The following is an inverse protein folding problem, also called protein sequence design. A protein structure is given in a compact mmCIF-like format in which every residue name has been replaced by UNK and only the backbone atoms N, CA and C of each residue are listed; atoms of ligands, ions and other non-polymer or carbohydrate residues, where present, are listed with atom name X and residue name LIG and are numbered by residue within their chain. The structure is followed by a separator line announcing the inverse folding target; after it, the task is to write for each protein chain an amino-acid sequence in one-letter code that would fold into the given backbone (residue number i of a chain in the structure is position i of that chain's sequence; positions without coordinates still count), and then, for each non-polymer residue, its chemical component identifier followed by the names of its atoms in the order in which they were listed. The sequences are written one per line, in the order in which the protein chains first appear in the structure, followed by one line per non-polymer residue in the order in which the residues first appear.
data_IF_840546957760
#
_entry.id   IF_840546957760
#
_cell.length_a   1.000
_cell.length_b   1.000
_cell.length_c   1.000
_cell.angle_alpha   90.00
_cell.angle_beta   90.00
_cell.angle_gamma   90.00
#
_symmetry.space_group_name_H-M   'P 1'
#
loop_
_entity.id
_entity.type
_entity.pdbx_description
1 polymer ?
#
# COMPACT_ATOMS: atom_id res chain seq x y z
N UNK A 1 -0.97 -12.97 17.61
CA UNK A 1 0.34 -13.02 17.14
C UNK A 1 1.27 -14.01 18.38
N UNK A 2 1.60 -14.99 18.28
CA UNK A 2 2.26 -16.06 19.38
C UNK A 2 4.20 -14.92 19.67
N UNK A 3 4.35 -14.42 20.76
CA UNK A 3 5.70 -13.86 20.62
C UNK A 3 6.14 -14.71 21.94
N UNK A 4 7.34 -14.95 21.83
CA UNK A 4 8.33 -15.42 23.02
C UNK A 4 9.36 -15.08 23.47
N UNK A 5 9.74 -15.55 24.82
CA UNK A 5 11.27 -15.00 25.36
C UNK A 5 11.72 -16.45 26.13
N UNK A 6 12.66 -16.39 26.16
CA UNK A 6 13.67 -17.29 27.05
C UNK A 6 14.28 -16.72 28.49
N UNK A 7 13.83 -17.48 29.17
CA UNK A 7 14.22 -16.63 30.69
C UNK A 7 14.97 -18.00 31.33
N UNK A 8 16.46 -17.18 32.07
CA UNK A 8 17.15 -18.72 33.02
C UNK A 8 16.38 -18.13 34.47
N UNK A 9 16.21 -19.11 35.49
CA UNK A 9 16.61 -19.23 36.79
C UNK A 9 16.98 -20.15 37.95
N UNK A 10 17.49 -20.12 38.45
CA UNK A 10 17.89 -21.29 39.54
C UNK A 10 16.84 -22.53 40.14
N UNK A 11 15.75 -21.99 39.34
CA UNK A 11 14.84 -22.90 39.72
C UNK A 11 13.81 -22.51 38.77
N UNK A 12 12.78 -23.29 38.45
CA UNK A 12 11.54 -23.22 37.23
C UNK A 12 10.46 -22.22 37.67
N UNK A 13 10.28 -22.29 39.27
CA UNK A 13 9.41 -21.10 39.54
C UNK A 13 10.25 -19.53 39.39
N UNK A 14 11.42 -19.47 39.73
CA UNK A 14 12.64 -18.14 39.50
C UNK A 14 11.99 -17.70 38.32
N UNK A 15 12.36 -18.23 37.47
CA UNK A 15 12.42 -18.43 35.61
C UNK A 15 11.52 -17.86 35.67
N UNK A 16 10.35 -18.61 35.73
CA UNK A 16 8.93 -17.99 35.25
C UNK A 16 8.69 -16.42 36.44
N UNK A 17 8.97 -16.63 37.29
CA UNK A 17 8.27 -15.14 37.80
C UNK A 17 9.22 -14.27 37.24
N UNK A 18 10.45 -14.78 37.37
CA UNK A 18 11.45 -13.56 36.31
C UNK A 18 11.00 -13.01 35.27
N UNK A 19 10.41 -14.14 34.08
CA UNK A 19 9.89 -13.53 33.04
C UNK A 19 8.20 -13.32 32.97
N UNK A 20 7.34 -13.12 33.94
CA UNK A 20 6.15 -12.68 34.33
C UNK A 20 6.60 -11.12 34.33
N UNK A 21 7.24 -11.28 35.66
CA UNK A 21 8.01 -9.73 35.86
C UNK A 21 8.04 -8.60 34.40
N UNK A 22 9.00 -9.41 33.38
CA UNK A 22 9.57 -8.65 32.65
C UNK A 22 8.79 -8.76 31.37
N UNK A 23 7.57 -9.46 31.02
CA UNK A 23 6.55 -9.14 30.27
C UNK A 23 5.20 -7.84 31.02
N UNK A 24 5.31 -8.37 32.27
CA UNK A 24 4.21 -7.67 33.01
C UNK A 24 2.94 -8.05 32.76
N UNK A 25 2.56 -9.66 32.69
CA UNK A 25 1.61 -10.06 32.25
C UNK A 25 1.77 -11.07 33.21
N UNK A 26 0.23 -11.93 33.66
CA UNK A 26 0.03 -12.55 34.50
C UNK A 26 0.33 -14.16 33.87
N UNK A 27 0.31 -15.02 35.23
CA UNK A 27 0.68 -16.51 34.63
C UNK A 27 -0.71 -17.51 33.94
N UNK A 28 -1.38 -16.41 33.71
CA UNK A 28 -2.87 -17.34 33.18
C UNK A 28 -2.57 -17.06 31.72
N UNK A 29 -2.08 -15.34 31.38
CA UNK A 29 -1.62 -15.08 30.39
C UNK A 29 -0.67 -15.32 29.17
N UNK A 30 0.00 -16.31 29.77
CA UNK A 30 1.27 -17.24 29.21
C UNK A 30 1.23 -18.72 28.83
N UNK A 31 1.66 -19.13 27.97
CA UNK A 31 2.28 -20.54 28.06
C UNK A 31 3.63 -20.61 28.13
N UNK A 32 3.85 -21.32 29.39
CA UNK A 32 5.38 -21.82 29.78
C UNK A 32 5.81 -23.23 29.42
N UNK A 33 6.86 -23.39 28.48
CA UNK A 33 7.46 -24.39 27.90
C UNK A 33 9.09 -24.82 28.92
N UNK A 34 9.38 -25.63 29.33
CA UNK A 34 10.62 -26.08 30.34
C UNK A 34 11.92 -26.42 29.10
N UNK A 35 12.54 -25.73 28.58
CA UNK A 35 13.85 -26.13 27.83
C UNK A 35 14.66 -27.09 28.71
N UNK A 36 14.86 -26.26 29.38
CA UNK A 36 16.27 -27.24 30.37
C UNK A 36 15.20 -26.98 31.86
N UNK A 37 15.65 -28.10 32.64
CA UNK A 37 15.60 -28.29 33.95
C UNK A 37 16.46 -27.97 34.84
N UNK A 38 16.59 -27.03 36.00
CA UNK A 38 17.70 -27.19 37.12
C UNK A 38 18.11 -27.90 37.90
N UNK A 39 19.71 -28.24 37.80
CA UNK A 39 20.30 -29.47 38.02
C UNK A 39 21.00 -29.19 39.56
N UNK A 40 20.56 -29.59 40.37
CA UNK A 40 21.30 -29.37 41.74
C UNK A 40 22.63 -30.05 41.96
N UNK A 41 23.60 -29.29 41.89
CA UNK A 41 25.26 -29.60 41.85
C UNK A 41 25.40 -30.69 42.97
N UNK A 42 26.20 -32.41 42.98
CA UNK A 42 26.62 -32.24 44.45
C UNK A 42 28.20 -31.92 44.62
N UNK A 43 27.86 -31.39 45.79
CA UNK A 43 29.17 -30.92 46.30
C UNK A 43 29.97 -29.72 45.64
N UNK A 44 29.14 -28.60 45.36
CA UNK A 44 29.19 -27.81 44.70
C UNK A 44 29.70 -27.47 42.72
N UNK A 45 29.92 -28.94 42.39
CA UNK A 45 29.92 -29.01 40.88
C UNK A 45 28.87 -29.49 40.20
N UNK A 46 28.45 -28.84 38.97
CA UNK A 46 27.60 -29.59 38.31
C UNK A 46 26.48 -28.60 38.11
N UNK A 47 26.32 -27.33 38.88
CA UNK A 47 24.72 -27.32 38.77
C UNK A 47 24.57 -26.20 37.59
N UNK A 48 22.94 -26.58 36.75
CA UNK A 48 22.41 -25.68 35.80
C UNK A 48 21.46 -25.02 35.93
N UNK A 49 21.13 -23.53 35.59
CA UNK A 49 20.03 -23.18 35.87
C UNK A 49 19.01 -23.60 34.92
N UNK A 50 17.32 -23.64 35.27
CA UNK A 50 16.12 -23.61 34.45
C UNK A 50 16.22 -22.66 33.27
N UNK A 51 16.18 -23.49 32.27
CA UNK A 51 15.93 -22.12 31.37
C UNK A 51 14.14 -22.69 30.95
N UNK A 52 13.43 -21.57 30.71
CA UNK A 52 11.67 -21.68 30.26
C UNK A 52 11.75 -20.97 29.39
N UNK A 53 10.77 -20.88 28.52
CA UNK A 53 10.40 -20.34 27.43
C UNK A 53 8.94 -20.34 27.76
N UNK A 54 8.74 -18.79 27.68
CA UNK A 54 7.24 -18.17 27.61
C UNK A 54 6.91 -17.53 26.69
N UNK A 55 5.44 -17.69 26.48
CA UNK A 55 4.78 -17.68 25.10
C UNK A 55 3.36 -17.34 25.34
N UNK A 56 3.16 -16.13 24.49
CA UNK A 56 2.28 -15.24 25.15
C UNK A 56 1.53 -14.64 23.61
N UNK A 57 0.02 -14.46 23.48
CA UNK A 57 -0.73 -13.71 22.54
C UNK A 57 -0.72 -12.15 22.30
N UNK A 58 -0.33 -11.82 21.68
CA UNK A 58 0.03 -10.11 21.39
C UNK A 58 -1.23 -10.00 20.59
N UNK A 59 -1.88 -9.49 20.84
CA UNK A 59 -3.19 -8.65 19.97
C UNK A 59 -2.69 -7.91 18.41
N UNK A 60 -3.12 -8.65 17.42
CA UNK A 60 -2.82 -7.91 16.03
C UNK A 60 -2.90 -6.49 15.86
N UNK A 61 -2.03 -5.41 16.00
CA UNK A 61 -2.72 -4.39 15.92
C UNK A 61 -3.26 -4.19 14.25
N UNK A 62 -3.82 -3.34 13.71
CA UNK A 62 -3.99 -3.18 12.66
C UNK A 62 -3.03 -3.03 11.63
N UNK A 63 -1.53 -2.55 11.99
CA UNK A 63 -0.82 -2.50 11.07
C UNK A 63 0.41 -4.00 11.34
N UNK A 64 -0.22 -4.57 12.20
CA UNK A 64 0.69 -6.14 12.02
C UNK A 64 -0.21 -7.11 11.10
N UNK A 65 -1.48 -6.81 11.00
CA UNK A 65 -2.66 -7.49 9.72
C UNK A 65 -2.49 -6.82 8.77
N UNK A 66 -1.85 -5.71 8.35
CA UNK A 66 -1.89 -5.05 7.01
C UNK A 66 -0.17 -5.61 6.30
N UNK A 67 1.07 -5.80 7.37
CA UNK A 67 1.88 -6.26 6.95
C UNK A 67 2.20 -7.63 6.40
N UNK A 68 1.44 -8.51 7.49
CA UNK A 68 1.34 -9.63 7.34
C UNK A 68 0.57 -10.17 5.94
N UNK A 69 -0.58 -9.34 5.45
CA UNK A 69 -1.36 -9.43 4.17
C UNK A 69 -0.42 -9.33 3.13
N UNK A 70 0.20 -8.15 3.23
CA UNK A 70 1.43 -7.74 2.16
C UNK A 70 2.20 -8.34 1.92
N UNK A 71 2.88 -8.93 3.41
CA UNK A 71 3.90 -9.99 3.21
C UNK A 71 3.74 -11.34 2.62
N UNK A 72 2.65 -11.71 2.96
CA UNK A 72 2.16 -13.04 2.09
C UNK A 72 1.69 -12.99 0.98
N UNK A 73 1.00 -11.56 0.47
CA UNK A 73 0.86 -11.54 -1.20
C UNK A 73 1.71 -11.31 -1.69
N UNK A 74 2.83 -10.94 -1.44
CA UNK A 74 4.29 -10.71 -2.14
C UNK A 74 4.84 -11.85 -2.41
N UNK A 75 5.07 -12.71 -1.34
CA UNK A 75 5.45 -14.15 -1.29
C UNK A 75 4.71 -15.09 -2.15
N UNK A 76 3.49 -15.12 -2.26
CA UNK A 76 2.36 -15.59 -3.14
C UNK A 76 2.77 -15.16 -4.72
N UNK A 77 3.26 -13.58 -5.07
CA UNK A 77 3.42 -13.21 -6.15
C UNK A 77 5.24 -13.45 -6.52
N UNK A 78 5.53 -14.27 -5.64
CA UNK A 78 7.15 -14.38 -5.92
C UNK A 78 8.23 -13.29 -5.96
N UNK A 79 7.40 -12.23 -5.33
CA UNK A 79 8.24 -10.81 -5.20
C UNK A 79 9.07 -10.19 -3.54
N UNK A 80 10.36 -10.25 -3.78
CA UNK A 80 10.96 -9.37 -2.65
C UNK A 80 10.76 -7.87 -2.58
N UNK A 81 9.90 -7.42 -1.33
CA UNK A 81 10.02 -6.38 -1.49
C UNK A 81 10.17 -5.92 0.38
N UNK A 82 10.63 -4.61 0.43
CA UNK A 82 10.42 -4.12 1.32
C UNK A 82 9.00 -3.31 1.75
N UNK A 83 8.79 -3.34 3.28
CA UNK A 83 7.34 -3.11 3.27
C UNK A 83 7.73 -1.93 4.30
N UNK A 84 7.66 -0.43 4.29
CA UNK A 84 6.87 0.53 5.04
C UNK A 84 6.11 0.93 5.56
N UNK A 85 5.38 0.66 6.43
CA UNK A 85 3.92 1.20 6.87
C UNK A 85 4.05 2.96 8.18
N UNK A 86 3.21 3.32 7.33
CA UNK A 86 3.23 4.89 8.04
C UNK A 86 1.92 5.12 8.31
N UNK A 87 1.73 5.86 9.69
CA UNK A 87 -0.15 5.98 10.03
C UNK A 87 0.01 7.22 9.34
N UNK A 88 -1.32 7.36 8.93
CA UNK A 88 -1.91 8.68 8.24
C UNK A 88 -2.55 9.31 9.69
N UNK A 89 -2.59 11.19 9.31
CA UNK A 89 -3.30 11.74 10.46
C UNK A 89 -4.74 11.35 10.28
N UNK A 90 -5.71 11.43 11.30
CA UNK A 90 -7.28 11.05 11.00
C UNK A 90 -7.41 9.72 11.05
N UNK A 91 -6.24 8.83 11.33
CA UNK A 91 -6.48 7.18 11.05
C UNK A 91 -6.40 6.65 9.63
N UNK A 92 -5.59 5.63 9.34
CA UNK A 92 -5.16 4.90 8.01
C UNK A 92 -4.12 4.79 8.21
N UNK A 93 -3.35 4.08 7.58
CA UNK A 93 -1.93 3.23 6.88
C UNK A 93 -2.02 3.45 5.54
N UNK A 94 -0.60 4.13 5.24
CA UNK A 94 0.04 4.50 4.37
C UNK A 94 1.20 2.92 4.32
N UNK A 95 0.93 2.06 3.12
CA UNK A 95 2.16 1.01 2.90
C UNK A 95 2.98 1.67 1.54
N UNK A 96 4.03 1.75 1.96
CA UNK A 96 4.80 1.55 0.36
C UNK A 96 5.96 0.60 0.77
N UNK A 97 6.16 0.08 -1.15
CA UNK A 97 6.83 -0.89 -1.27
C UNK A 97 7.58 -0.28 -1.95
N UNK A 98 9.15 -1.32 -1.79
CA UNK A 98 10.39 -0.67 -2.43
C UNK A 98 10.87 -2.27 -2.82
N UNK A 99 11.59 -2.39 -4.40
CA UNK A 99 12.45 -3.23 -4.49
C UNK A 99 13.06 -3.61 -5.62
N UNK A 100 13.70 -4.97 -5.92
CA UNK A 100 14.08 -4.96 -7.54
C UNK A 100 12.54 -5.27 -8.28
N UNK A 101 11.68 -6.09 -7.83
CA UNK A 101 10.60 -6.26 -8.59
C UNK A 101 9.72 -5.17 -8.93
N UNK A 102 9.70 -3.85 -8.32
CA UNK A 102 7.97 -3.24 -8.54
C UNK A 102 7.34 -3.34 -9.30
N UNK A 103 8.01 -3.69 -11.14
CA UNK A 103 7.51 -3.33 -11.65
C UNK A 103 6.17 -4.88 -11.99
N UNK A 104 6.33 -5.89 -11.25
CA UNK A 104 5.44 -6.74 -11.27
C UNK A 104 3.92 -6.46 -10.16
N UNK A 105 4.33 -5.50 -9.29
CA UNK A 105 3.64 -4.96 -8.37
C UNK A 105 2.97 -4.11 -9.04
N UNK A 106 3.80 -3.49 -9.22
CA UNK A 106 2.81 -2.19 -10.12
C UNK A 106 1.77 -2.92 -11.04
N UNK A 107 2.43 -3.55 -11.86
CA UNK A 107 2.00 -4.27 -13.06
C UNK A 107 1.53 -3.53 -14.42
N UNK A 108 0.84 -3.65 -15.38
CA UNK A 108 0.07 -2.37 -16.76
C UNK A 108 -0.53 -1.06 -16.24
N UNK A 109 -0.02 -0.16 -16.23
CA UNK A 109 -0.07 0.76 -15.10
C UNK A 109 -0.97 1.26 -14.49
N UNK A 110 -0.40 0.45 -13.28
CA UNK A 110 -0.74 0.25 -11.55
C UNK A 110 -1.76 -0.58 -11.56
N UNK A 111 -2.66 -1.47 -12.67
CA UNK A 111 -3.79 -2.11 -12.21
C UNK A 111 -3.45 -3.09 -11.46
N UNK A 112 -2.19 -3.84 -11.52
CA UNK A 112 -2.08 -4.66 -10.48
C UNK A 112 -1.94 -4.03 -8.43
N UNK A 113 -1.32 -3.06 -9.16
CA UNK A 113 -1.43 -1.98 -7.54
C UNK A 113 -2.46 -1.92 -7.06
N UNK A 114 -3.91 -1.27 -7.84
CA UNK A 114 -4.68 -0.86 -7.43
C UNK A 114 -5.40 -2.30 -6.63
N UNK A 115 -5.36 -3.45 -7.60
CA UNK A 115 -5.93 -4.31 -7.50
C UNK A 115 -5.21 -5.24 -5.76
N UNK A 116 -3.71 -5.34 -5.68
CA UNK A 116 -3.28 -5.18 -4.16
C UNK A 116 -4.10 -3.94 -3.31
N UNK A 117 -4.22 -3.14 -3.29
CA UNK A 117 -4.51 -2.22 -2.98
C UNK A 117 -5.87 -2.43 -1.89
N UNK A 118 -7.06 -2.76 -2.80
CA UNK A 118 -8.32 -3.27 -3.03
C UNK A 118 -8.73 -4.45 -2.06
N UNK A 119 -7.63 -5.42 -2.17
CA UNK A 119 -7.61 -6.71 -1.50
C UNK A 119 -6.86 -6.55 -0.23
N UNK A 120 -5.95 -6.02 0.18
CA UNK A 120 -5.34 -5.33 1.41
C UNK A 120 -6.56 -4.45 2.36
N UNK A 121 -7.35 -3.55 1.79
CA UNK A 121 -8.32 -2.79 2.87
C UNK A 121 -9.24 -4.04 2.92
N UNK A 122 -9.75 -4.82 1.83
CA UNK A 122 -11.24 -6.12 2.00
C UNK A 122 -10.43 -6.70 2.94
N UNK A 123 -9.13 -7.43 3.08
CA UNK A 123 -8.70 -8.58 3.91
C UNK A 123 -9.16 -7.73 4.97
N UNK A 124 -8.17 -6.58 5.67
CA UNK A 124 -7.46 -6.15 7.25
C UNK A 124 -9.36 -5.38 7.87
N UNK A 125 -9.93 -4.89 6.77
CA UNK A 125 -11.12 -4.32 7.15
C UNK A 125 -12.71 -5.42 7.42
N UNK A 126 -12.05 -6.97 7.00
CA UNK A 126 -13.40 -7.70 7.40
C UNK A 126 -13.47 -7.89 8.68
N UNK A 127 -14.31 -8.05 9.36
CA UNK A 127 -14.88 -8.26 10.99
C UNK A 127 -14.53 -6.82 11.40
N UNK A 128 -14.34 -5.45 11.02
CA UNK A 128 -13.94 -4.68 11.90
C UNK A 128 -15.08 -3.49 11.98
N UNK A 129 -15.73 -3.16 12.80
CA UNK A 129 -16.48 -2.10 12.93
C UNK A 129 -16.03 -1.12 12.58
N UNK A 130 -14.98 -0.30 12.94
CA UNK A 130 -14.59 0.51 11.76
C UNK A 130 -13.83 0.28 10.55
N UNK A 131 -14.11 1.10 9.27
CA UNK A 131 -13.10 0.78 8.57
C UNK A 131 -11.98 1.61 8.36
N UNK A 132 -10.80 1.40 8.51
CA UNK A 132 -9.55 1.84 8.14
C UNK A 132 -9.34 2.05 6.60
N UNK A 133 -8.71 2.87 6.19
CA UNK A 133 -8.33 3.46 5.33
C UNK A 133 -7.21 2.87 4.98
N UNK A 134 -6.43 2.18 4.07
CA UNK A 134 -5.43 1.53 3.74
C UNK A 134 -5.08 2.50 2.16
N UNK A 135 -3.83 3.24 2.03
CA UNK A 135 -3.14 3.50 0.53
C UNK A 135 -1.90 2.63 0.35
N UNK A 136 -2.04 2.20 -0.37
CA UNK A 136 -0.60 1.47 -1.20
C UNK A 136 -0.10 2.04 -2.02
N UNK A 137 1.50 2.19 -2.08
CA UNK A 137 1.88 2.27 -3.02
C UNK A 137 3.38 1.98 -3.14
N UNK A 138 3.80 1.58 -4.81
CA UNK A 138 5.71 1.62 -5.15
C UNK A 138 6.18 2.13 -5.79
N UNK A 139 7.55 3.04 -4.71
CA UNK A 139 8.35 3.94 -5.28
C UNK A 139 7.77 5.15 -5.71
N UNK A 140 6.47 5.65 -5.03
CA UNK A 140 5.70 6.67 -5.53
C UNK A 140 5.22 6.61 -7.14
N UNK A 141 4.76 5.42 -7.24
CA UNK A 141 4.44 5.25 -8.61
C UNK A 141 3.62 5.97 -9.39
N UNK A 142 2.30 6.69 -7.78
CA UNK A 142 1.40 7.16 -8.42
C UNK A 142 1.72 8.31 -9.01
N UNK A 143 2.36 8.98 -8.24
CA UNK A 143 3.42 10.41 -8.70
C UNK A 143 3.91 10.86 -10.28
N UNK A 144 4.40 9.38 -10.34
CA UNK A 144 5.65 9.05 -11.52
C UNK A 144 4.61 9.17 -12.37
N UNK A 145 3.82 8.46 -12.67
CA UNK A 145 2.38 8.05 -13.28
C UNK A 145 1.58 9.45 -13.68
N UNK A 146 1.20 10.27 -13.00
CA UNK A 146 0.50 11.37 -13.44
C UNK A 146 1.61 12.75 -14.27
N UNK A 147 2.55 12.43 -13.69
CA UNK A 147 3.92 13.01 -14.40
C UNK A 147 4.12 13.02 -15.63
N UNK A 148 3.78 11.34 -16.17
CA UNK A 148 4.12 10.75 -17.66
C UNK A 148 2.93 11.25 -17.99
N UNK A 149 1.74 11.40 -17.46
CA UNK A 149 0.17 11.23 -18.45
C UNK A 149 0.18 12.76 -18.72
N UNK A 150 0.88 13.57 -18.30
CA UNK A 150 0.82 15.09 -18.50
C UNK A 150 1.74 15.33 -19.57
N UNK A 151 2.78 14.79 -19.19
CA UNK A 151 3.74 14.98 -20.43
C UNK A 151 3.36 14.51 -21.82
N UNK A 152 2.89 13.10 -22.00
CA UNK A 152 1.98 12.66 -22.67
C UNK A 152 0.79 13.33 -23.29
N UNK A 153 0.20 13.80 -22.88
CA UNK A 153 -1.02 14.83 -23.50
C UNK A 153 -0.52 15.82 -24.25
N UNK A 154 0.62 16.73 -23.32
CA UNK A 154 1.45 17.79 -23.97
C UNK A 154 1.89 17.40 -25.35
N UNK A 155 2.52 16.44 -25.68
CA UNK A 155 3.39 15.87 -26.51
C UNK A 155 2.08 15.23 -27.65
N UNK A 156 0.83 14.97 -27.07
CA UNK A 156 -0.11 14.37 -28.21
C UNK A 156 -1.04 15.60 -28.70
N UNK A 157 -0.92 16.86 -27.90
CA UNK A 157 -1.51 18.25 -28.35
C UNK A 157 -0.44 18.65 -29.43
N UNK A 158 0.53 18.68 -28.81
CA UNK A 158 1.63 18.95 -30.25
C UNK A 158 1.68 18.35 -31.43
N UNK A 159 1.38 16.78 -31.21
CA UNK A 159 0.97 16.18 -32.68
C UNK A 159 -0.31 16.63 -33.41
N UNK A 160 -1.22 16.82 -32.33
CA UNK A 160 -2.74 17.24 -32.95
C UNK A 160 -2.56 18.54 -33.95
N UNK A 161 -1.56 19.50 -33.19
CA UNK A 161 -1.70 21.24 -33.99
C UNK A 161 -0.52 20.77 -34.79
N UNK A 162 0.27 20.12 -34.99
CA UNK A 162 1.40 19.89 -36.02
C UNK A 162 0.59 19.27 -37.37
N UNK A 163 0.10 18.39 -37.18
CA UNK A 163 -0.52 17.48 -38.03
C UNK A 163 -2.04 17.98 -38.28
N UNK A 164 -2.71 19.00 -37.85
CA UNK A 164 -4.12 19.33 -38.08
C UNK A 164 -4.81 18.05 -37.67
N UNK A 165 -4.72 17.34 -36.90
CA UNK A 165 -5.49 16.36 -36.74
C UNK A 165 -5.92 15.05 -35.71
N UNK A 166 -7.04 14.59 -35.43
CA UNK A 166 -6.82 13.89 -33.99
C UNK A 166 -6.54 13.23 -33.94
N UNK A 167 -5.60 13.17 -32.45
CA UNK A 167 -5.17 12.00 -31.93
C UNK A 167 -5.27 11.01 -31.46
N UNK A 168 -5.28 9.64 -30.94
CA UNK A 168 -6.62 9.06 -30.06
C UNK A 168 -4.99 8.35 -28.98
N UNK A 169 -5.30 8.47 -27.89
CA UNK A 169 -4.39 7.91 -27.43
C UNK A 169 -4.95 6.68 -26.71
N UNK A 170 -4.12 5.72 -25.79
CA UNK A 170 -4.59 4.74 -26.02
C UNK A 170 -5.62 4.34 -24.70
N UNK A 171 -6.01 3.24 -24.54
CA UNK A 171 -7.39 2.81 -23.37
C UNK A 171 -6.47 3.25 -21.71
N UNK A 172 -7.32 3.98 -21.70
CA UNK A 172 -6.87 4.32 -19.87
C UNK A 172 -7.83 4.53 -18.94
N UNK A 173 -8.15 3.91 -17.45
CA UNK A 173 -8.69 4.14 -16.63
C UNK A 173 -9.24 5.80 -16.73
N UNK A 174 -10.83 5.36 -15.86
CA UNK A 174 -11.39 7.32 -15.73
C UNK A 174 -10.56 8.67 -14.88
N UNK A 175 -9.39 7.75 -13.89
CA UNK A 175 -8.68 8.79 -13.47
C UNK A 175 -7.76 9.42 -14.30
N UNK A 176 -7.05 8.27 -15.04
CA UNK A 176 -5.68 9.24 -15.86
C UNK A 176 -6.27 9.68 -17.25
N UNK A 177 -7.65 9.22 -17.76
CA UNK A 177 -8.61 10.26 -18.46
C UNK A 177 -8.60 11.69 -18.08
N UNK A 178 -9.24 11.64 -16.49
CA UNK A 178 -9.07 13.00 -16.03
C UNK A 178 -7.86 13.57 -16.28
N UNK A 179 -6.66 13.28 -15.68
CA UNK A 179 -5.55 13.41 -15.76
C UNK A 179 -5.08 14.60 -17.01
N UNK A 180 -5.60 13.48 -18.17
CA UNK A 180 -5.26 13.80 -19.70
C UNK A 180 -5.96 15.64 -19.95
N UNK A 181 -7.37 14.98 -19.65
CA UNK A 181 -8.52 16.15 -20.00
C UNK A 181 -7.84 17.29 -18.69
N UNK A 182 -7.34 17.26 -17.74
CA UNK A 182 -6.94 18.73 -17.05
C UNK A 182 -5.96 19.16 -17.24
N UNK A 183 -4.81 18.70 -17.45
CA UNK A 183 -3.82 19.12 -18.52
C UNK A 183 -3.81 19.48 -19.40
N UNK A 184 -4.56 19.31 -20.21
CA UNK A 184 -5.05 20.19 -21.45
C UNK A 184 -5.97 20.60 -21.86
N UNK A 185 -7.14 21.53 -20.80
CA UNK A 185 -8.44 22.02 -20.58
C UNK A 185 -7.57 23.45 -21.02
N UNK A 186 -6.58 24.51 -20.69
CA UNK A 186 -6.35 25.69 -21.52
C UNK A 186 -4.96 25.55 -22.41
N UNK A 187 -5.14 24.25 -22.78
CA UNK A 187 -4.41 23.99 -24.11
C UNK A 187 -4.32 24.49 -25.42
N UNK A 188 -4.08 25.75 -26.02
CA UNK A 188 -4.85 26.80 -27.23
C UNK A 188 -4.68 25.51 -28.14
N UNK A 189 -5.76 25.69 -28.89
CA UNK A 189 -5.44 24.90 -30.38
C UNK A 189 -5.43 23.30 -30.28
N UNK A 190 -6.30 23.01 -29.28
CA UNK A 190 -6.80 21.68 -28.80
C UNK A 190 -7.89 21.58 -28.44
N UNK A 191 -9.01 20.04 -27.72
CA UNK A 191 -9.73 20.01 -27.42
C UNK A 191 -9.87 18.39 -27.09
N UNK A 192 -10.24 18.28 -26.39
CA UNK A 192 -10.17 16.93 -25.77
C UNK A 192 -11.39 16.01 -25.70
N UNK A 193 -12.05 14.77 -25.41
CA UNK A 193 -12.84 14.26 -25.74
C UNK A 193 -12.61 12.69 -25.22
N UNK A 194 -13.84 11.90 -24.02
CA UNK A 194 -13.15 10.12 -24.13
C UNK A 194 -14.15 10.14 -24.40
N UNK A 195 -13.94 8.99 -25.64
CA UNK A 195 -14.69 8.07 -26.34
C UNK A 195 -14.51 6.28 -26.23
N UNK A 196 -15.20 5.82 -26.60
CA UNK A 196 -15.63 4.49 -26.28
C UNK A 196 -15.92 3.67 -25.23
N UNK A 197 -16.15 2.87 -24.74
CA UNK A 197 -16.81 1.72 -23.53
C UNK A 197 -15.59 1.19 -22.99
N UNK A 198 -15.84 0.99 -21.47
CA UNK A 198 -14.37 0.44 -20.66
C UNK A 198 -14.54 -1.50 -21.12
N UNK A 199 -13.37 -1.81 -21.41
CA UNK A 199 -12.53 -1.55 -21.04
C UNK A 199 -11.36 -0.49 -21.68
N UNK A 200 -12.04 -0.14 -23.10
CA UNK A 200 -11.30 0.24 -24.74
C UNK A 200 -11.65 1.82 -24.11
N UNK A 201 -11.76 2.30 -23.43
CA UNK A 201 -12.27 3.94 -23.58
C UNK A 201 -11.27 4.74 -22.85
N UNK A 202 -10.73 5.37 -24.12
CA UNK A 202 -9.56 6.58 -24.03
C UNK A 202 -9.65 7.82 -24.08
N UNK A 203 -8.84 8.72 -24.37
CA UNK A 203 -8.94 10.43 -25.01
C UNK A 203 -8.53 10.40 -26.04
N UNK A 204 -9.16 11.55 -27.10
CA UNK A 204 -9.01 11.76 -28.20
C UNK A 204 -8.71 13.18 -28.27
N UNK A 205 -7.53 13.72 -28.25
CA UNK A 205 -7.41 15.26 -28.53
C UNK A 205 -7.05 15.39 -30.05
N UNK A 206 -8.24 16.87 -30.20
CA UNK A 206 -8.59 17.13 -31.57
C UNK A 206 -7.96 18.64 -31.57
N UNK A 207 -7.37 18.67 -32.61
CA UNK A 207 -7.23 20.19 -33.14
C UNK A 207 -8.39 20.59 -33.46
N UNK A 208 -7.97 22.41 -32.48
CA UNK A 208 -9.18 23.09 -33.25
C UNK A 208 -8.46 24.48 -33.85
N UNK A 209 -9.10 24.35 -34.84
CA UNK A 209 -8.42 25.64 -35.55
C UNK A 209 -9.00 27.26 -35.36
N UNK A 210 -7.82 27.72 -34.39
CA UNK A 210 -8.13 28.88 -34.33
C UNK A 210 -8.96 29.92 -34.36
N UNK A 211 -9.68 30.33 -33.56
CA UNK A 211 -11.66 31.06 -34.39
C UNK A 211 -10.61 32.50 -34.86
N UNK A 212 -10.35 32.69 -35.96
CA UNK A 212 -9.90 34.58 -36.31
C UNK A 212 -11.44 35.00 -36.15
N UNK A 213 -11.47 35.68 -34.76
CA UNK A 213 -12.53 36.57 -34.32
C UNK A 213 -13.78 36.58 -35.00
N UNK A 214 -14.70 35.81 -33.48
CA UNK A 214 -16.08 36.10 -33.18
C UNK A 214 -16.57 36.06 -31.70
N UNK A 215 -17.29 36.84 -31.01
CA UNK A 215 -17.59 36.85 -29.97
C UNK A 215 -17.46 35.42 -29.50
N UNK A 216 -17.57 35.19 -27.78
CA UNK A 216 -17.86 34.85 -27.11
C UNK A 216 -19.32 34.96 -26.62
N UNK A 217 -20.44 34.16 -26.88
CA UNK A 217 -21.74 34.30 -26.00
C UNK A 217 -21.38 34.44 -24.30
N UNK A 218 -21.46 35.30 -23.88
CA UNK A 218 -21.66 35.66 -22.44
C UNK A 218 -22.89 34.80 -22.24
N UNK A 219 -22.48 34.01 -21.12
CA UNK A 219 -22.93 33.15 -19.96
C UNK A 219 -24.41 33.84 -19.62
N UNK A 220 -25.66 33.29 -19.73
CA UNK A 220 -26.74 33.63 -19.43
C UNK A 220 -26.79 33.71 -18.18
N UNK A 221 -26.90 34.31 -17.23
CA UNK A 221 -27.20 34.61 -15.74
C UNK A 221 -28.67 34.01 -16.18
N UNK A 222 -28.96 32.40 -15.05
CA UNK A 222 -30.40 32.43 -14.41
C UNK A 222 -30.27 33.03 -13.73
N UNK A 223 -31.47 34.00 -13.14
CA UNK A 223 -32.42 34.84 -12.37
C UNK A 223 -33.35 33.66 -11.97
#
# INVERSE_FOLDING_TARGET
MTKSIEVSGKTEDEAIAAGLEQLGMSRDEVSVEVLERAKKGVLGFGHSDALIRLSYEVADTQRDKVERYLRGLLDCMGVEADIELTEREGGGINANLSGPAMGAVIGRRGETLDAIQHLVNYSVNRGNDKRMHISVDAENYRTKREESLVHLAEKMAAKAIKYKRSMALEPMNSYERHVIHTALQNYEGVSTASTGVEPNRRVVVTYEKPETGSNKPQSREWA
#
